data_IF_868669016593
#
_entry.id   IF_868669016593
#
_cell.length_a   1.000
_cell.length_b   1.000
_cell.length_c   1.000
_cell.angle_alpha   90.00
_cell.angle_beta   90.00
_cell.angle_gamma   90.00
#
_symmetry.space_group_name_H-M   'P 1'
#
loop_
_entity.id
_entity.type
_entity.pdbx_description
1 polymer ?
#
# COMPACT_ATOMS: atom_id res chain seq x y z
N UNK A 1 -39.17 -54.27 -14.74
CA UNK A 1 -39.33 -53.40 -14.72
C UNK A 1 -38.23 -52.71 -13.74
N UNK A 2 -37.08 -52.79 -13.38
CA UNK A 2 -36.27 -51.88 -12.45
C UNK A 2 -35.79 -50.52 -12.06
N UNK A 3 -36.35 -50.29 -10.71
CA UNK A 3 -36.26 -48.50 -10.47
C UNK A 3 -34.49 -48.43 -10.17
N UNK A 4 -33.85 -48.27 -10.65
CA UNK A 4 -32.39 -47.52 -10.49
C UNK A 4 -32.87 -46.03 -9.24
N UNK A 5 -32.39 -46.05 -8.25
CA UNK A 5 -32.41 -45.23 -7.02
C UNK A 5 -31.01 -44.40 -7.97
N UNK A 6 -30.73 -43.45 -7.97
CA UNK A 6 -29.75 -42.58 -8.03
C UNK A 6 -29.45 -41.62 -6.85
N UNK A 7 -28.81 -42.37 -5.85
CA UNK A 7 -27.65 -41.53 -4.81
C UNK A 7 -27.21 -40.12 -5.56
N UNK A 8 -27.70 -39.39 -5.10
CA UNK A 8 -26.97 -37.76 -4.96
C UNK A 8 -25.87 -37.69 -3.40
N UNK A 9 -24.75 -37.95 -3.80
CA UNK A 9 -23.77 -37.96 -2.44
C UNK A 9 -23.49 -36.32 -2.84
N UNK A 10 -24.30 -35.50 -2.28
CA UNK A 10 -23.81 -34.45 -1.33
C UNK A 10 -22.49 -34.14 -0.72
N UNK A 11 -21.50 -33.62 -1.62
CA UNK A 11 -20.26 -33.67 -1.63
C UNK A 11 -19.80 -32.48 0.02
N UNK A 12 -20.34 -33.00 0.94
CA UNK A 12 -20.00 -31.05 1.74
C UNK A 12 -18.58 -30.46 1.58
N UNK A 13 -18.27 -29.35 0.89
CA UNK A 13 -17.13 -28.77 0.93
C UNK A 13 -16.88 -28.04 2.64
N UNK A 14 -15.84 -29.23 3.34
CA UNK A 14 -15.46 -28.74 4.63
C UNK A 14 -14.73 -27.33 4.26
N UNK A 15 -15.00 -26.02 4.37
CA UNK A 15 -13.91 -25.35 4.35
C UNK A 15 -12.91 -25.11 5.34
N UNK A 16 -11.34 -25.27 5.00
CA UNK A 16 -10.59 -25.80 5.96
C UNK A 16 -10.87 -24.15 7.04
N UNK A 17 -10.52 -24.02 7.91
CA UNK A 17 -9.56 -23.22 8.37
C UNK A 17 -8.72 -22.54 8.21
N UNK A 18 -8.24 -21.60 7.66
CA UNK A 18 -6.96 -21.03 7.55
C UNK A 18 -5.84 -22.04 8.27
N UNK A 19 -5.00 -22.31 8.00
CA UNK A 19 -3.74 -22.32 8.74
C UNK A 19 -3.17 -21.24 9.37
N UNK A 20 -3.15 -20.38 9.82
CA UNK A 20 -2.98 -19.09 10.13
C UNK A 20 -3.45 -18.58 11.03
N UNK A 21 -3.59 -17.25 12.28
CA UNK A 21 -4.13 -16.93 12.92
C UNK A 21 -4.87 -15.73 12.09
N UNK A 22 -6.13 -15.57 12.45
CA UNK A 22 -6.92 -14.69 11.65
C UNK A 22 -8.10 -13.77 12.79
N UNK A 23 -7.88 -12.21 12.49
CA UNK A 23 -8.55 -11.44 13.65
C UNK A 23 -9.35 -10.83 12.85
N UNK A 24 -10.71 -10.00 13.26
CA UNK A 24 -11.08 -8.71 12.53
C UNK A 24 -10.22 -7.67 13.31
N UNK A 25 -10.28 -6.65 12.30
CA UNK A 25 -9.69 -5.09 12.90
C UNK A 25 -10.86 -4.67 13.92
N UNK A 26 -9.77 -3.90 14.60
CA UNK A 26 -10.11 -2.59 15.97
C UNK A 26 -9.80 -1.46 14.83
N UNK A 27 -10.83 -0.27 14.42
CA UNK A 27 -10.43 1.01 13.42
C UNK A 27 -10.53 1.82 14.07
N UNK A 28 -9.26 2.80 14.45
CA UNK A 28 -9.38 4.17 15.22
C UNK A 28 -9.40 5.44 13.86
N UNK A 29 -10.53 6.19 13.62
CA UNK A 29 -10.44 7.25 12.66
C UNK A 29 -9.07 8.31 13.60
N UNK A 30 -8.41 9.17 12.94
CA UNK A 30 -7.48 9.59 13.95
C UNK A 30 -7.44 11.39 13.39
N UNK A 31 -7.06 11.55 11.95
CA UNK A 31 -7.27 13.05 11.21
C UNK A 31 -7.20 12.62 9.41
N UNK A 32 -7.93 14.02 9.00
CA UNK A 32 -7.68 13.91 7.67
C UNK A 32 -6.48 14.59 7.66
N UNK A 33 -5.94 13.74 6.15
CA UNK A 33 -4.68 14.39 5.58
C UNK A 33 -5.24 15.58 4.95
N UNK A 34 -4.04 16.60 4.90
CA UNK A 34 -4.14 17.91 4.58
C UNK A 34 -4.68 18.39 2.59
N UNK A 35 -4.58 17.34 1.78
CA UNK A 35 -5.18 17.30 0.35
C UNK A 35 -6.12 16.28 0.32
N UNK A 36 -6.49 15.57 1.33
CA UNK A 36 -7.77 14.47 0.81
C UNK A 36 -7.86 13.36 0.05
N UNK A 37 -6.93 12.84 -0.61
CA UNK A 37 -6.64 11.67 -1.19
C UNK A 37 -5.34 11.04 -0.58
N UNK A 38 -5.02 10.76 0.36
CA UNK A 38 -3.42 10.05 0.98
C UNK A 38 -3.52 8.66 0.26
N UNK A 39 -3.06 8.49 -0.28
CA UNK A 39 -2.56 6.84 -0.73
C UNK A 39 -1.29 6.38 -0.89
N UNK A 40 -0.42 7.11 0.08
CA UNK A 40 0.39 6.34 0.66
C UNK A 40 1.11 6.80 1.84
N UNK A 41 1.43 6.14 2.81
CA UNK A 41 1.59 6.55 4.30
C UNK A 41 2.98 5.89 4.99
N UNK A 42 3.57 6.48 5.54
CA UNK A 42 5.20 5.99 5.64
C UNK A 42 5.21 6.88 6.89
N UNK A 43 6.00 6.63 8.32
CA UNK A 43 6.37 7.01 9.25
C UNK A 43 7.68 7.65 9.28
N UNK A 44 8.28 8.94 9.92
CA UNK A 44 8.76 9.34 10.02
C UNK A 44 9.38 9.89 11.91
N UNK A 45 10.60 10.47 12.15
CA UNK A 45 10.63 10.73 13.53
C UNK A 45 9.38 11.68 14.38
N UNK A 46 8.73 12.83 13.30
CA UNK A 46 7.98 13.92 13.75
C UNK A 46 6.72 13.50 13.58
N UNK A 47 6.51 12.56 13.10
CA UNK A 47 4.71 11.89 12.32
C UNK A 47 4.42 11.38 11.64
N UNK A 48 3.91 11.44 10.24
CA UNK A 48 4.12 10.97 9.16
C UNK A 48 4.35 11.05 7.68
N UNK A 49 4.61 10.94 6.84
CA UNK A 49 5.58 11.34 5.21
C UNK A 49 3.53 10.77 5.07
N UNK A 50 2.92 11.67 4.04
CA UNK A 50 1.98 11.03 3.15
C UNK A 50 1.78 11.66 1.80
N UNK A 51 1.71 10.36 0.86
CA UNK A 51 1.88 10.81 -0.49
C UNK A 51 0.43 10.76 -0.81
N UNK A 52 0.42 11.87 -1.44
CA UNK A 52 -0.74 12.37 -2.16
C UNK A 52 -0.99 11.57 -3.56
N UNK A 53 -2.57 11.04 -4.02
CA UNK A 53 -2.72 10.61 -5.28
C UNK A 53 -3.02 12.11 -6.44
N UNK A 54 -3.91 12.91 -6.06
CA UNK A 54 -4.29 14.09 -6.79
C UNK A 54 -3.64 15.51 -7.46
N UNK A 55 -2.70 15.50 -6.02
CA UNK A 55 -1.97 16.60 -6.15
C UNK A 55 -0.27 15.99 -6.38
N UNK A 56 0.06 15.05 -6.03
CA UNK A 56 1.28 14.06 -6.08
C UNK A 56 2.12 14.90 -4.92
N UNK A 57 1.84 15.68 -4.03
CA UNK A 57 2.81 15.87 -3.32
C UNK A 57 2.88 14.94 -1.99
N UNK A 58 4.02 14.90 -1.16
CA UNK A 58 4.23 14.66 -0.14
C UNK A 58 4.76 15.79 0.59
N UNK A 59 3.44 15.22 2.38
CA UNK A 59 3.43 15.96 3.52
C UNK A 59 3.90 14.95 4.39
N UNK A 60 4.37 16.26 5.18
CA UNK A 60 4.86 15.56 6.34
C UNK A 60 4.33 16.63 7.68
N UNK A 61 3.52 15.26 8.15
CA UNK A 61 2.56 15.55 9.31
C UNK A 61 2.71 15.53 10.73
N UNK A 62 2.44 15.75 11.94
CA UNK A 62 2.69 15.60 13.05
C UNK A 62 1.90 14.13 13.33
N UNK A 63 2.10 13.48 14.82
CA UNK A 63 0.93 12.67 15.06
C UNK A 63 -0.42 12.89 15.01
N UNK A 64 -0.54 14.11 14.79
CA UNK A 64 -2.16 14.71 15.28
C UNK A 64 -2.49 15.15 14.02
N UNK A 65 -1.96 14.74 12.95
CA UNK A 65 -1.74 15.55 11.66
C UNK A 65 -1.92 16.80 11.27
N UNK A 66 -1.31 17.46 12.29
CA UNK A 66 -0.25 18.79 12.22
C UNK A 66 0.16 19.00 10.90
N UNK A 67 0.42 19.88 9.95
CA UNK A 67 1.27 19.69 8.59
C UNK A 67 2.32 20.60 9.09
N UNK A 68 3.35 20.03 9.23
CA UNK A 68 5.22 20.33 9.09
C UNK A 68 6.00 20.80 8.10
N UNK A 69 5.51 20.24 6.84
CA UNK A 69 6.38 20.48 5.49
C UNK A 69 5.19 19.86 4.41
N UNK A 70 5.65 20.04 3.13
CA UNK A 70 4.81 20.14 2.11
C UNK A 70 5.78 20.04 0.69
N UNK A 71 6.11 18.94 -0.20
CA UNK A 71 6.75 19.27 -1.31
C UNK A 71 6.35 18.66 -2.64
N UNK A 72 6.20 19.28 -3.48
CA UNK A 72 5.78 19.20 -4.72
C UNK A 72 6.73 18.29 -5.30
N UNK A 73 5.86 17.03 -5.99
CA UNK A 73 6.73 15.72 -6.22
C UNK A 73 6.94 16.12 -7.80
N UNK A 74 7.61 15.12 -8.35
CA UNK A 74 7.63 14.55 -9.72
C UNK A 74 6.85 13.30 -10.26
N UNK A 75 6.52 12.63 -9.35
CA UNK A 75 5.69 11.65 -9.23
C UNK A 75 4.58 11.85 -9.67
N UNK A 76 3.48 10.49 -10.15
CA UNK A 76 2.06 11.09 -11.04
C UNK A 76 1.35 9.74 -10.32
N UNK A 77 0.09 9.72 -10.26
CA UNK A 77 -1.13 8.77 -9.49
C UNK A 77 -0.10 8.32 -8.30
N UNK A 78 0.30 9.22 -7.61
CA UNK A 78 1.01 8.25 -5.93
C UNK A 78 -0.01 7.81 -5.67
N UNK A 79 0.48 6.14 -5.57
CA UNK A 79 0.22 5.54 -4.61
C UNK A 79 0.79 4.87 -3.36
N UNK A 80 1.62 4.86 -3.02
CA UNK A 80 2.70 5.19 -2.25
C UNK A 80 4.06 5.82 -1.86
N UNK A 81 4.17 5.67 -0.46
CA UNK A 81 5.72 6.34 -0.12
C UNK A 81 6.01 5.42 0.77
N UNK A 82 7.54 5.58 0.76
CA UNK A 82 7.91 4.99 1.65
C UNK A 82 9.60 6.04 2.24
N UNK A 83 10.29 6.34 3.17
CA UNK A 83 10.99 7.09 3.46
C UNK A 83 12.15 6.09 4.17
N UNK A 84 13.33 6.72 3.24
CA UNK A 84 14.64 5.66 3.92
C UNK A 84 16.00 6.14 3.01
N UNK A 85 17.06 5.89 3.58
CA UNK A 85 18.24 6.19 3.12
C UNK A 85 18.54 7.89 2.68
N UNK A 86 17.52 8.75 3.41
CA UNK A 86 17.82 10.05 3.52
C UNK A 86 16.99 10.79 2.11
N UNK A 87 15.78 9.90 1.68
CA UNK A 87 14.82 10.41 0.53
C UNK A 87 13.85 9.59 0.72
N UNK A 88 12.90 10.54 0.13
CA UNK A 88 11.55 9.56 0.11
C UNK A 88 11.48 8.50 -1.03
N UNK A 89 10.71 8.21 -0.80
CA UNK A 89 10.41 6.99 -2.73
C UNK A 89 8.82 6.59 -3.06
N UNK A 90 8.76 7.24 -3.90
CA UNK A 90 7.77 7.26 -4.18
C UNK A 90 6.73 6.06 -5.37
N UNK A 91 5.78 6.12 -5.18
CA UNK A 91 4.82 4.78 -6.51
C UNK A 91 4.27 5.94 -7.08
N UNK A 92 5.23 6.10 -8.46
CA UNK A 92 4.36 6.79 -9.84
C UNK A 92 3.35 5.31 -10.39
N UNK A 93 2.20 5.70 -10.11
CA UNK A 93 1.50 4.45 -10.62
C UNK A 93 0.80 4.99 -12.21
N UNK A 94 1.08 5.54 -13.08
CA UNK A 94 1.52 6.32 -14.09
C UNK A 94 0.86 7.54 -14.69
N UNK A 95 -0.18 7.55 -15.31
CA UNK A 95 -1.03 9.04 -15.52
C UNK A 95 -1.22 9.80 -14.46
N UNK A 96 -0.83 11.02 -14.48
CA UNK A 96 -1.42 11.61 -13.32
C UNK A 96 -3.15 11.56 -13.76
N UNK A 97 -4.02 11.59 -11.94
CA UNK A 97 -5.62 12.17 -11.72
C UNK A 97 -5.72 13.04 -10.96
N UNK A 98 -6.75 13.35 -11.38
CA UNK A 98 -7.38 15.04 -11.25
C UNK A 98 -6.35 15.96 -11.10
N UNK A 99 -5.48 15.74 -11.87
CA UNK A 99 -4.65 17.15 -12.27
C UNK A 99 -4.08 17.24 -13.70
N UNK A 100 -3.76 18.18 -14.73
CA UNK A 100 -3.65 18.27 -15.73
C UNK A 100 -2.05 17.66 -15.91
N UNK A 101 -1.81 16.90 -16.68
CA UNK A 101 -0.23 16.00 -17.12
C UNK A 101 0.61 16.94 -16.88
N UNK A 102 1.80 16.59 -16.51
CA UNK A 102 3.06 17.07 -16.94
C UNK A 102 3.78 16.46 -17.80
N UNK A 103 5.04 16.73 -18.20
CA UNK A 103 6.04 16.24 -19.11
C UNK A 103 7.25 15.06 -18.09
N UNK A 104 7.45 15.47 -16.81
CA UNK A 104 7.75 14.73 -16.32
C UNK A 104 6.99 13.39 -15.42
N UNK A 105 5.42 13.22 -16.03
CA UNK A 105 4.57 12.22 -15.81
C UNK A 105 4.56 10.89 -16.31
N UNK A 106 5.08 9.85 -15.05
CA UNK A 106 5.01 8.47 -15.87
C UNK A 106 3.93 7.89 -16.69
N UNK A 107 4.69 7.47 -17.70
CA UNK A 107 3.94 6.42 -18.38
C UNK A 107 2.84 4.82 -18.02
N UNK A 108 3.51 4.48 -17.27
CA UNK A 108 3.60 3.22 -16.92
C UNK A 108 4.04 3.34 -15.05
N UNK A 109 3.72 2.58 -14.10
CA UNK A 109 4.24 2.40 -12.88
C UNK A 109 6.08 2.39 -12.80
N UNK A 110 6.28 3.29 -12.42
CA UNK A 110 8.07 3.71 -11.86
C UNK A 110 8.12 4.20 -10.33
N UNK A 111 8.94 3.77 -9.55
CA UNK A 111 9.69 3.99 -8.58
C UNK A 111 10.40 5.39 -8.57
N UNK A 112 9.95 7.12 -7.64
CA UNK A 112 10.62 8.13 -8.26
C UNK A 112 11.53 8.77 -6.52
N UNK A 113 12.84 8.58 -7.11
CA UNK A 113 13.88 8.83 -5.69
C UNK A 113 13.63 10.09 -5.50
N UNK A 114 13.10 11.10 -4.03
CA UNK A 114 12.62 11.79 -3.95
C UNK A 114 13.67 12.76 -3.11
N UNK A 115 13.95 13.90 -3.58
CA UNK A 115 14.82 14.82 -1.87
C UNK A 115 13.46 15.08 -1.98
N UNK A 116 13.40 14.63 0.09
CA UNK A 116 12.49 15.25 1.05
C UNK A 116 12.12 16.77 1.76
N UNK A 117 13.27 17.52 1.11
CA UNK A 117 13.30 18.95 1.29
C UNK A 117 12.80 19.67 -0.11
N UNK A 118 12.86 19.86 -0.97
CA UNK A 118 12.32 20.22 -2.24
C UNK A 118 11.91 19.57 -2.80
N UNK A 119 11.29 18.06 -3.09
CA UNK A 119 10.71 17.80 -3.88
C UNK A 119 11.32 17.14 -5.35
N UNK A 120 12.77 17.48 -5.69
CA UNK A 120 13.01 17.31 -6.39
C UNK A 120 13.81 15.94 -6.90
N UNK A 121 13.13 15.26 -8.18
CA UNK A 121 13.76 13.85 -8.04
C UNK A 121 15.20 13.87 -8.25
N UNK A 122 15.84 12.66 -7.41
CA UNK A 122 17.10 12.06 -7.65
C UNK A 122 17.45 10.76 -8.55
N UNK A 123 16.24 9.66 -8.75
CA UNK A 123 16.58 9.14 -9.53
C UNK A 123 15.22 8.43 -9.49
N UNK A 124 14.78 7.79 -10.83
CA UNK A 124 13.72 6.67 -11.73
C UNK A 124 14.25 5.37 -11.47
N UNK A 125 13.12 4.79 -11.47
CA UNK A 125 13.25 3.22 -11.48
C UNK A 125 12.16 2.41 -11.80
N UNK A 126 12.05 1.73 -12.67
CA UNK A 126 11.32 1.00 -13.35
C UNK A 126 10.81 0.01 -12.40
N UNK A 127 9.38 -0.46 -12.53
CA UNK A 127 8.93 -1.28 -11.40
C UNK A 127 9.39 -2.63 -12.51
N UNK A 128 10.05 -3.44 -11.57
CA UNK A 128 10.06 -5.18 -11.34
C UNK A 128 9.25 -5.99 -12.23
N UNK A 129 9.47 -6.38 -13.34
CA UNK A 129 8.09 -6.90 -14.08
C UNK A 129 7.13 -6.03 -14.95
N UNK A 130 7.79 -4.68 -14.49
CA UNK A 130 6.87 -3.65 -15.42
C UNK A 130 5.00 -3.55 -14.92
N UNK A 131 3.96 -2.56 -15.48
CA UNK A 131 2.92 -2.70 -14.81
C UNK A 131 2.83 -1.37 -13.90
N UNK A 132 2.04 -2.06 -12.72
CA UNK A 132 1.71 -0.67 -12.09
C UNK A 132 2.49 -0.86 -10.23
N UNK A 133 2.40 -0.39 -9.56
CA UNK A 133 3.09 -0.13 -8.28
C UNK A 133 2.34 0.95 -7.38
N UNK A 134 1.82 -0.30 -6.12
CA UNK A 134 1.02 0.81 -5.11
C UNK A 134 2.01 1.06 -3.84
N UNK A 135 2.25 -0.50 -2.92
CA UNK A 135 3.01 0.04 -1.77
C UNK A 135 4.35 -0.20 -2.04
N UNK A 136 5.23 0.44 -1.18
CA UNK A 136 6.71 0.70 -0.94
C UNK A 136 6.69 0.96 0.92
N UNK A 137 7.86 0.11 1.29
CA UNK A 137 8.61 0.22 2.47
C UNK A 137 9.97 -0.16 2.46
N UNK A 138 10.47 0.87 3.24
CA UNK A 138 11.96 0.92 3.33
C UNK A 138 12.83 0.23 4.61
N UNK A 139 12.90 -1.00 4.26
CA UNK A 139 13.24 -1.41 5.63
C UNK A 139 14.78 -2.08 5.32
N UNK A 140 15.32 -2.47 6.64
CA UNK A 140 16.55 -2.82 6.77
C UNK A 140 17.94 -2.44 5.48
N UNK A 141 17.99 -1.25 4.78
CA UNK A 141 18.51 -0.38 4.20
C UNK A 141 18.48 -1.35 2.61
N UNK A 142 16.91 -1.81 2.35
CA UNK A 142 16.48 -2.11 1.13
C UNK A 142 15.32 -1.92 1.49
N UNK A 143 14.53 -1.67 -0.48
CA UNK A 143 13.04 -1.17 -0.46
C UNK A 143 12.29 -2.44 -1.17
N UNK A 144 11.20 -2.30 -0.18
CA UNK A 144 10.44 -3.20 -0.84
C UNK A 144 9.02 -2.83 -1.71
N UNK A 145 8.60 -3.07 -2.53
CA UNK A 145 7.67 -2.43 -3.35
C UNK A 145 6.64 -3.67 -3.58
N UNK A 146 5.06 -3.64 -4.42
CA UNK A 146 4.47 -4.02 -4.94
C UNK A 146 4.82 -4.21 -6.70
N UNK A 147 4.78 -5.50 -7.11
CA UNK A 147 5.16 -5.60 -8.30
C UNK A 147 3.38 -5.88 -8.94
N UNK A 148 2.70 -5.59 -8.96
CA UNK A 148 1.06 -5.68 -9.33
C UNK A 148 0.95 -6.81 -10.65
N UNK A 149 2.10 -6.33 -11.72
CA UNK A 149 2.00 -7.41 -13.09
C UNK A 149 2.42 -8.55 -11.98
N UNK A 150 3.07 -8.86 -11.79
CA UNK A 150 4.13 -10.14 -11.20
C UNK A 150 3.36 -11.06 -9.91
N UNK A 151 2.04 -10.55 -9.23
CA UNK A 151 1.48 -10.76 -8.14
C UNK A 151 2.54 -10.63 -7.35
N UNK A 152 3.52 -10.29 -6.84
CA UNK A 152 4.90 -10.45 -5.73
C UNK A 152 4.78 -8.82 -4.92
N UNK A 153 5.64 -9.12 -3.68
CA UNK A 153 6.24 -8.23 -3.53
C UNK A 153 7.78 -8.30 -3.77
N UNK A 154 8.59 -6.94 -4.85
CA UNK A 154 9.78 -7.43 -4.89
C UNK A 154 10.77 -6.59 -3.54
N UNK A 155 11.44 -6.97 -3.17
CA UNK A 155 12.88 -6.31 -2.29
C UNK A 155 13.75 -6.12 -3.55
N UNK A 156 14.35 -5.06 -3.40
CA UNK A 156 15.37 -4.17 -4.01
C UNK A 156 16.81 -3.68 -3.65
N UNK A 157 17.86 -3.67 -4.15
CA UNK A 157 18.98 -2.93 -3.20
C UNK A 157 18.31 -1.39 -3.74
N UNK A 158 18.09 0.04 -3.12
CA UNK A 158 17.94 1.18 -3.41
C UNK A 158 19.08 1.68 -4.21
N UNK A 159 20.29 1.19 -4.45
CA UNK A 159 21.36 2.02 -5.41
C UNK A 159 21.07 1.75 -6.75
N UNK A 160 21.10 0.42 -6.97
CA UNK A 160 20.72 -0.50 -8.50
C UNK A 160 19.92 -0.31 -8.99
N UNK A 161 19.01 -0.31 -7.88
CA UNK A 161 17.59 -0.66 -8.12
C UNK A 161 17.53 -2.91 -8.57
N UNK A 162 18.92 -3.43 -8.53
CA UNK A 162 18.30 -5.03 -8.50
C UNK A 162 17.43 -5.12 -7.85
N UNK A 163 16.69 -6.28 -8.17
CA UNK A 163 15.52 -7.58 -7.94
C UNK A 163 16.57 -8.14 -6.39
N UNK A 164 16.70 -8.01 -4.92
CA UNK A 164 16.97 -9.42 -4.48
C UNK A 164 16.11 -10.51 -4.20
N UNK A 165 14.86 -9.99 -4.05
CA UNK A 165 13.94 -11.04 -3.56
C UNK A 165 12.99 -10.84 -4.10
N UNK A 166 12.03 -11.90 -4.30
CA UNK A 166 10.57 -11.69 -4.82
C UNK A 166 9.61 -12.72 -4.10
N UNK A 167 8.77 -12.57 -3.35
CA UNK A 167 7.88 -13.14 -2.50
C UNK A 167 5.73 -12.96 -3.16
N UNK A 168 5.32 -14.28 -3.33
CA UNK A 168 4.02 -14.10 -3.57
C UNK A 168 3.04 -13.25 -2.74
N UNK A 169 2.15 -12.62 -3.49
CA UNK A 169 1.07 -12.13 -2.61
C UNK A 169 0.06 -13.45 -3.31
N UNK A 170 -0.82 -13.28 -2.22
CA UNK A 170 -1.97 -14.65 -2.16
C UNK A 170 -3.43 -13.62 -2.93
N UNK A 171 -3.92 -12.86 -2.48
CA UNK A 171 -4.93 -11.75 -2.70
C UNK A 171 -4.64 -10.68 -4.01
N UNK A 172 -5.44 -10.11 -4.65
CA UNK A 172 -5.30 -8.90 -5.31
C UNK A 172 -5.29 -7.87 -5.15
N UNK A 173 -4.59 -6.96 -6.04
CA UNK A 173 -4.66 -5.46 -5.56
C UNK A 173 -3.56 -5.03 -4.32
N UNK A 174 -2.68 -5.94 -4.13
CA UNK A 174 -1.75 -5.19 -2.88
C UNK A 174 -1.51 -3.88 -3.03
N UNK A 175 -1.05 -3.74 -1.88
CA UNK A 175 -1.32 -2.04 -1.98
C UNK A 175 -0.49 -1.69 -0.66
N UNK A 176 -0.87 -0.92 0.73
CA UNK A 176 -0.07 -0.36 1.84
C UNK A 176 1.49 -1.33 1.95
N UNK A 177 2.38 -1.08 2.40
CA UNK A 177 3.33 -2.59 3.17
C UNK A 177 3.63 -1.23 4.35
N UNK A 178 4.33 -2.66 5.47
CA UNK A 178 4.49 -2.18 6.67
C UNK A 178 5.93 -3.18 7.16
N UNK A 179 6.95 -2.92 7.46
CA UNK A 179 7.88 -4.14 7.99
C UNK A 179 7.47 -4.33 9.57
N UNK A 180 7.76 -5.77 9.62
CA UNK A 180 7.46 -6.23 11.13
C UNK A 180 7.91 -7.51 11.05
N UNK A 181 9.23 -7.69 11.44
CA UNK A 181 10.15 -9.06 11.12
C UNK A 181 9.36 -9.61 12.31
N UNK A 182 9.79 -11.31 12.03
CA UNK A 182 10.31 -12.13 10.18
C UNK A 182 9.29 -11.55 9.29
N UNK A 183 8.37 -10.71 9.51
CA UNK A 183 7.20 -11.01 7.84
C UNK A 183 7.18 -9.33 7.87
N UNK A 184 6.26 -8.96 6.60
CA UNK A 184 5.99 -7.45 6.30
C UNK A 184 4.93 -7.61 5.99
N UNK A 185 3.89 -6.73 6.07
CA UNK A 185 2.33 -6.66 6.06
C UNK A 185 2.15 -6.00 4.87
N UNK A 186 1.01 -6.53 4.09
CA UNK A 186 0.54 -6.09 3.51
C UNK A 186 -0.85 -5.80 3.07
N UNK A 187 -1.38 -4.82 2.51
CA UNK A 187 -2.91 -4.67 2.42
C UNK A 187 -3.36 -4.99 1.07
N UNK A 188 -4.54 -5.64 0.96
CA UNK A 188 -5.35 -6.09 -0.02
C UNK A 188 -6.44 -4.90 0.13
N UNK A 189 -6.72 -3.99 -0.65
CA UNK A 189 -7.80 -3.16 -0.33
C UNK A 189 -9.17 -3.35 -1.26
N UNK A 190 -9.11 -4.50 -2.51
CA UNK A 190 -9.83 -4.83 -3.08
C UNK A 190 -10.72 -5.68 -1.46
N UNK A 191 -10.21 -6.90 -0.97
CA UNK A 191 -11.15 -7.68 0.00
C UNK A 191 -10.82 -7.18 1.15
N UNK A 192 -10.37 -5.95 1.65
CA UNK A 192 -10.44 -5.66 2.87
C UNK A 192 -9.31 -6.44 4.04
N UNK A 193 -8.82 -6.76 3.43
CA UNK A 193 -7.55 -7.78 4.11
C UNK A 193 -5.96 -7.27 4.01
N UNK A 194 -5.39 -7.56 5.54
CA UNK A 194 -3.84 -7.10 5.74
C UNK A 194 -3.48 -8.47 5.87
N UNK A 195 -2.51 -9.01 5.46
CA UNK A 195 -1.78 -10.08 5.78
C UNK A 195 -0.24 -9.76 5.86
N UNK A 196 0.18 -10.32 7.26
CA UNK A 196 1.64 -10.74 7.22
C UNK A 196 2.32 -12.21 6.47
N UNK A 197 3.36 -11.28 5.76
CA UNK A 197 3.86 -12.47 4.61
C UNK A 197 5.32 -12.50 5.85
N UNK A 198 5.79 -13.94 5.29
CA UNK A 198 7.10 -13.70 5.69
C UNK A 198 7.67 -13.78 4.67
N UNK A 199 8.77 -12.81 5.03
CA UNK A 199 9.55 -12.15 4.38
C UNK A 199 10.61 -12.64 3.58
N UNK A 200 10.83 -13.76 3.56
CA UNK A 200 11.48 -15.38 2.98
C UNK A 200 10.68 -16.20 1.89
N UNK A 201 9.61 -16.43 1.93
CA UNK A 201 8.92 -17.24 1.09
C UNK A 201 7.64 -16.82 0.70
N UNK A 202 6.91 -15.61 1.78
CA UNK A 202 5.72 -15.39 1.35
C UNK A 202 4.56 -15.84 2.25
N UNK A 203 4.72 -17.05 2.86
CA UNK A 203 3.88 -17.77 3.20
C UNK A 203 3.07 -16.65 4.71
N UNK A 204 2.02 -16.52 4.12
CA UNK A 204 1.16 -16.27 5.48
C UNK A 204 1.63 -16.59 6.71
N UNK A 205 1.39 -15.91 7.24
CA UNK A 205 2.08 -15.72 9.16
C UNK A 205 0.80 -15.49 10.07
N UNK A 206 0.24 -14.60 9.57
CA UNK A 206 -1.42 -14.07 10.27
C UNK A 206 -2.00 -12.82 9.12
N UNK A 207 -3.14 -12.79 9.48
CA UNK A 207 -4.30 -12.02 8.90
C UNK A 207 -5.45 -11.41 9.90
N UNK A 208 -5.76 -9.83 9.09
CA UNK A 208 -6.47 -9.04 9.79
C UNK A 208 -7.39 -8.96 8.66
N UNK A 209 -8.67 -8.88 9.33
CA UNK A 209 -10.14 -8.30 8.07
C UNK A 209 -10.22 -6.79 8.70
N UNK A 210 -10.32 -5.98 7.94
CA UNK A 210 -11.71 -4.76 7.79
C UNK A 210 -13.06 -4.80 7.46
N UNK A 211 -13.46 -4.15 8.52
CA UNK A 211 -15.13 -4.68 8.06
C UNK A 211 -15.69 -3.67 6.75
N UNK A 212 -16.74 -3.76 5.74
CA UNK A 212 -17.33 -2.97 5.16
C UNK A 212 -17.03 -1.32 5.42
N UNK A 213 -17.40 -1.38 6.53
CA UNK A 213 -18.03 -0.07 7.17
C UNK A 213 -16.51 0.66 7.54
N UNK A 214 -15.47 0.28 7.98
CA UNK A 214 -14.33 0.89 8.27
C UNK A 214 -14.08 1.53 7.07
N UNK A 215 -12.90 2.42 7.03
CA UNK A 215 -12.24 3.14 6.20
C UNK A 215 -11.14 2.56 5.01
N UNK A 216 -11.62 3.12 3.59
CA UNK A 216 -11.31 1.81 2.55
C UNK A 216 -9.40 2.25 2.77
N UNK A 217 -8.79 0.96 2.86
CA UNK A 217 -7.78 1.10 2.94
C UNK A 217 -6.58 1.24 1.73
N UNK A 218 -5.54 1.81 2.12
CA UNK A 218 -4.99 2.03 1.04
C UNK A 218 -3.25 2.00 1.28
N UNK A 219 -2.58 3.08 1.49
CA UNK A 219 -0.82 2.78 2.02
C UNK A 219 -0.96 2.89 3.51
N UNK A 220 -0.04 2.15 3.89
CA UNK A 220 -0.08 1.79 5.08
C UNK A 220 1.26 1.92 6.01
N UNK A 221 1.62 1.66 7.43
CA UNK A 221 3.08 1.47 7.54
C UNK A 221 2.97 1.03 9.33
N UNK A 222 4.22 1.11 9.66
CA UNK A 222 4.03 0.89 10.80
C UNK A 222 4.70 1.44 11.98
N UNK A 223 3.89 2.09 13.36
CA UNK A 223 4.36 2.66 14.52
C UNK A 223 4.01 1.99 15.73
N UNK A 224 5.48 2.09 16.48
CA UNK A 224 4.91 1.67 17.80
C UNK A 224 4.27 0.32 18.28
N UNK A 225 4.00 -0.92 17.52
CA UNK A 225 3.29 -2.05 16.96
C UNK A 225 2.12 -2.19 16.13
N UNK A 226 1.58 -0.68 16.15
CA UNK A 226 0.30 -0.80 15.34
C UNK A 226 0.74 -0.46 14.20
N UNK A 227 -0.72 -1.02 13.17
CA UNK A 227 -0.76 -0.44 11.80
C UNK A 227 -1.46 0.78 11.63
N UNK A 228 -0.78 1.60 10.87
CA UNK A 228 -1.59 2.69 10.81
C UNK A 228 -1.62 2.64 8.89
N UNK A 229 -2.79 3.01 8.34
CA UNK A 229 -3.72 3.25 7.09
C UNK A 229 -3.95 4.36 6.73
N UNK A 230 -4.43 4.63 5.64
CA UNK A 230 -5.28 5.84 5.00
C UNK A 230 -6.34 5.45 4.05
N UNK A 231 -7.00 6.15 3.75
CA UNK A 231 -8.49 6.18 2.81
C UNK A 231 -8.28 6.94 1.83
N UNK A 232 -7.86 6.55 0.35
CA UNK A 232 -8.02 7.53 -0.37
C UNK A 232 -9.11 8.22 -1.00
N UNK A 233 -10.49 7.72 -1.14
CA UNK A 233 -11.27 7.98 -1.31
C UNK A 233 -10.95 7.89 -2.91
N UNK A 234 -12.03 8.20 -3.52
CA UNK A 234 -12.18 8.33 -5.25
C UNK A 234 -11.78 9.53 -5.57
N UNK A 235 -10.33 9.32 -6.34
CA UNK A 235 -9.86 10.43 -7.59
C UNK A 235 -10.67 11.13 -8.71
N UNK A 236 -10.92 12.40 -8.38
CA UNK A 236 -11.58 12.72 -9.53
C UNK A 236 -11.77 12.41 -10.83
N UNK A 237 -13.15 11.92 -11.05
CA UNK A 237 -12.98 11.40 -12.52
C UNK A 237 -12.88 9.78 -12.17
N UNK A 238 -12.61 9.10 -10.84
CA UNK A 238 -12.02 8.33 -10.79
C UNK A 238 -13.64 7.25 -10.84
N UNK A 239 -13.77 5.61 -11.07
CA UNK A 239 -14.45 4.88 -10.34
C UNK A 239 -13.83 4.24 -8.75
N UNK A 240 -14.25 4.37 -7.68
CA UNK A 240 -14.18 4.10 -6.26
C UNK A 240 -15.03 4.17 -5.26
N UNK A 241 -14.23 3.94 -4.32
CA UNK A 241 -15.15 3.25 -2.93
C UNK A 241 -16.35 4.76 -2.64
N UNK A 242 -17.30 4.86 -2.11
CA UNK A 242 -17.62 5.87 -1.67
C UNK A 242 -17.80 6.09 -0.38
N UNK A 243 -16.42 5.59 0.06
CA UNK A 243 -15.82 5.98 1.47
C UNK A 243 -16.67 7.49 2.06
N UNK A 244 -17.51 7.04 3.32
CA UNK A 244 -17.85 7.92 4.13
C UNK A 244 -16.10 8.97 4.78
N UNK A 245 -15.08 7.99 4.69
CA UNK A 245 -13.94 8.50 5.59
C UNK A 245 -12.88 8.45 4.68
N UNK A 246 -12.98 9.28 3.66
CA UNK A 246 -12.22 9.12 2.02
C UNK A 246 -11.62 10.58 3.14
N UNK A 247 -9.79 10.35 3.27
CA UNK A 247 -8.77 11.57 3.54
C UNK A 247 -8.39 11.00 5.04
N UNK A 248 -8.83 10.20 5.19
CA UNK A 248 -8.57 9.79 7.02
C UNK A 248 -7.29 9.06 6.91
N UNK A 249 -6.41 9.48 7.78
CA UNK A 249 -5.72 8.45 8.56
C UNK A 249 -6.14 7.71 9.65
N UNK A 250 -5.95 6.22 9.66
CA UNK A 250 -6.44 5.70 10.79
C UNK A 250 -5.67 4.30 10.95
N UNK A 251 -5.85 4.06 12.54
CA UNK A 251 -5.03 2.99 13.19
C UNK A 251 -6.12 1.83 13.22
N UNK A 252 -5.03 0.62 12.87
CA UNK A 252 -5.88 -0.81 13.90
C UNK A 252 -5.32 -0.73 15.01
N UNK A 253 -5.98 -1.30 15.75
CA UNK A 253 -6.00 -1.98 17.21
C UNK A 253 -6.17 -3.67 17.16
#
# INVERSE_FOLDING_TARGET
>A
MERRTFLTMLAAVQARAADFPSRPAKVAKLFRSPDGHPNGLETAAEGFWIGEQVTDRAHLVDWNGKLLHSVETESSNTSGIAFGDGALWMAANGPAVGRSPRPADAKTGEVVKTDPKNGKTLARYPVPGGGGVHGLEFAEATLWLTSLQLKKLSQVDPKDFHVIRQIPVHLDRAHGLAWDPPGIWCMHSTDRVVQKLDARDGRILEQITLSKDDPDPHGMCMYNGHLYYCDAGIAPGGKGNGSAWAGYVCRID
#
